data_IF_514061151653
#
_entry.id   IF_514061151653
#
_cell.length_a   1.000
_cell.length_b   1.000
_cell.length_c   1.000
_cell.angle_alpha   90.00
_cell.angle_beta   90.00
_cell.angle_gamma   90.00
#
_symmetry.space_group_name_H-M   'P 1'
#
loop_
_entity.id
_entity.type
_entity.pdbx_description
1 polymer ?
#
# COMPACT_ATOMS: atom_id res chain seq x y z
N UNK A 1 -9.27 -32.89 -21.34
CA UNK A 1 -7.65 -32.55 -20.98
C UNK A 1 -7.39 -33.73 -21.02
N UNK A 2 -7.58 -35.17 -20.98
CA UNK A 2 -7.34 -36.34 -20.27
C UNK A 2 -7.77 -37.19 -22.43
N UNK A 3 -8.87 -36.47 -22.55
CA UNK A 3 -8.86 -37.08 -24.24
C UNK A 3 -7.68 -36.29 -25.07
N UNK A 4 -7.45 -35.42 -25.06
CA UNK A 4 -6.92 -35.00 -25.98
C UNK A 4 -4.82 -35.57 -25.94
N UNK A 5 -4.89 -36.55 -25.31
CA UNK A 5 -3.26 -37.01 -24.70
C UNK A 5 -3.51 -38.58 -25.02
N UNK A 6 -5.24 -38.82 -25.78
CA UNK A 6 -5.70 -40.41 -25.63
C UNK A 6 -4.43 -41.13 -26.55
N UNK A 7 -3.76 -39.95 -27.56
CA UNK A 7 -2.93 -40.69 -28.73
C UNK A 7 -1.55 -41.51 -28.10
N UNK A 8 -1.39 -41.10 -26.73
CA UNK A 8 -0.27 -42.30 -26.01
C UNK A 8 -0.78 -43.20 -25.34
N UNK A 9 -1.81 -43.72 -25.82
CA UNK A 9 -2.77 -45.19 -25.67
C UNK A 9 -2.30 -46.06 -24.00
N UNK A 10 -1.62 -45.10 -23.54
CA UNK A 10 -1.03 -45.14 -21.70
C UNK A 10 -2.05 -44.67 -20.63
N UNK A 11 -3.54 -45.08 -20.69
CA UNK A 11 -3.92 -44.81 -19.52
C UNK A 11 -2.78 -43.84 -17.63
N UNK A 12 -1.81 -44.60 -18.01
CA UNK A 12 -1.73 -44.33 -16.48
C UNK A 12 -0.46 -43.27 -16.64
N UNK A 13 0.19 -43.10 -17.79
CA UNK A 13 0.84 -42.01 -18.12
C UNK A 13 0.04 -40.76 -18.85
N UNK A 14 -1.28 -40.98 -19.39
CA UNK A 14 -1.87 -39.94 -19.29
C UNK A 14 -2.34 -39.16 -18.19
N UNK A 15 -2.88 -40.22 -17.18
CA UNK A 15 -3.38 -39.96 -15.35
C UNK A 15 -2.43 -38.63 -15.06
N UNK A 16 -0.85 -39.70 -15.19
CA UNK A 16 0.09 -38.50 -14.40
C UNK A 16 0.98 -37.55 -15.06
N UNK A 17 0.51 -37.22 -16.25
CA UNK A 17 0.64 -36.00 -17.33
C UNK A 17 0.31 -34.99 -16.60
N UNK A 18 -1.37 -35.13 -17.25
CA UNK A 18 -2.83 -34.58 -16.97
C UNK A 18 -2.97 -34.14 -15.52
N UNK A 19 -2.99 -34.87 -14.77
CA UNK A 19 -3.91 -34.99 -13.51
C UNK A 19 -2.51 -34.71 -12.15
N UNK A 20 -1.55 -35.68 -12.02
CA UNK A 20 -0.98 -36.20 -10.89
C UNK A 20 0.29 -34.84 -10.90
N UNK A 21 1.34 -34.76 -12.24
CA UNK A 21 1.70 -33.94 -12.15
C UNK A 21 1.46 -32.67 -11.88
N UNK A 22 -0.01 -31.98 -12.63
CA UNK A 22 -0.40 -31.05 -12.77
C UNK A 22 -0.78 -30.42 -11.00
N UNK A 23 -1.45 -31.33 -10.26
CA UNK A 23 -1.90 -31.37 -8.61
C UNK A 23 -0.19 -31.46 -7.98
N UNK A 24 0.81 -32.33 -8.19
CA UNK A 24 2.17 -32.39 -7.73
C UNK A 24 2.55 -30.91 -7.85
N UNK A 25 2.59 -30.19 -9.02
CA UNK A 25 3.66 -28.99 -9.30
C UNK A 25 2.81 -28.14 -8.49
N UNK A 26 1.03 -27.66 -8.44
CA UNK A 26 0.43 -26.98 -7.76
C UNK A 26 0.62 -27.11 -6.23
N UNK A 27 0.95 -28.09 -5.63
CA UNK A 27 1.45 -28.41 -4.35
C UNK A 27 2.39 -28.26 -3.92
N UNK A 28 3.69 -28.02 -4.80
CA UNK A 28 5.00 -27.06 -4.43
C UNK A 28 4.79 -25.33 -4.59
N UNK A 29 3.87 -25.09 -4.72
CA UNK A 29 3.73 -23.69 -4.49
C UNK A 29 3.31 -23.25 -3.69
N UNK A 30 3.82 -22.70 -2.91
CA UNK A 30 3.41 -21.33 -1.61
C UNK A 30 1.83 -21.32 -1.95
N UNK A 31 0.99 -21.13 -1.00
CA UNK A 31 -0.07 -20.96 -0.96
C UNK A 31 -0.75 -19.62 -0.36
N UNK A 32 0.70 -18.47 0.13
CA UNK A 32 0.61 -17.61 1.11
C UNK A 32 1.23 -16.40 -0.04
N UNK A 33 1.25 -16.74 -1.68
CA UNK A 33 2.46 -15.67 -2.01
C UNK A 33 1.51 -14.49 -1.95
N UNK A 34 1.62 -13.53 -1.82
CA UNK A 34 1.38 -12.42 -1.70
C UNK A 34 2.03 -11.55 -3.30
N UNK A 35 1.24 -11.28 -3.76
CA UNK A 35 1.89 -10.91 -5.25
C UNK A 35 1.99 -8.88 -5.28
N UNK A 36 1.09 -8.45 -4.26
CA UNK A 36 0.70 -6.90 -3.79
C UNK A 36 0.83 -6.67 -2.63
N UNK A 37 1.76 -6.10 -2.96
CA UNK A 37 2.20 -5.53 -1.26
C UNK A 37 0.58 -5.03 -0.91
N UNK A 38 0.11 -5.34 0.49
CA UNK A 38 -0.85 -4.72 1.68
C UNK A 38 -0.54 -3.24 2.13
N UNK A 39 1.08 -2.80 2.76
CA UNK A 39 0.77 -2.16 3.65
C UNK A 39 0.92 -0.24 2.54
N UNK A 40 0.71 0.61 3.47
CA UNK A 40 1.23 1.88 3.09
C UNK A 40 2.84 2.27 3.14
N UNK A 41 3.36 2.66 2.36
CA UNK A 41 4.70 2.87 2.19
C UNK A 41 4.99 4.28 1.59
N UNK A 42 4.51 5.31 2.74
CA UNK A 42 4.91 6.99 2.35
C UNK A 42 6.51 7.07 2.30
N UNK A 43 6.35 7.74 1.61
CA UNK A 43 7.89 8.58 1.40
C UNK A 43 8.45 8.83 2.60
N UNK A 44 10.12 9.29 2.61
CA UNK A 44 10.10 10.02 4.03
C UNK A 44 11.13 11.38 3.62
N UNK A 45 11.12 12.22 3.88
CA UNK A 45 12.24 13.38 3.99
C UNK A 45 12.47 14.02 5.45
N UNK A 46 13.55 14.31 5.53
CA UNK A 46 14.12 14.93 6.68
C UNK A 46 13.54 15.88 7.73
N UNK A 47 12.76 15.98 8.43
CA UNK A 47 11.76 16.40 9.07
C UNK A 47 10.45 17.33 8.29
N UNK A 48 10.01 16.72 7.64
CA UNK A 48 8.98 16.84 6.59
C UNK A 48 7.93 17.47 7.97
N UNK A 49 7.71 16.35 8.43
CA UNK A 49 6.54 17.16 10.04
C UNK A 49 6.57 18.22 10.09
N UNK A 50 7.84 18.81 10.78
CA UNK A 50 8.11 20.34 11.74
C UNK A 50 8.13 21.01 10.18
N UNK A 51 8.50 21.02 9.23
CA UNK A 51 8.75 21.73 8.31
C UNK A 51 7.05 22.44 7.54
N UNK A 52 6.74 21.50 7.58
CA UNK A 52 5.06 21.26 7.31
C UNK A 52 4.40 22.14 8.32
N UNK A 53 4.55 21.92 9.47
CA UNK A 53 4.07 22.86 10.26
C UNK A 53 4.45 23.97 10.47
N UNK A 54 5.74 24.54 10.35
CA UNK A 54 6.32 25.96 10.32
C UNK A 54 5.58 26.48 8.97
N UNK A 55 5.46 25.90 8.17
CA UNK A 55 4.81 26.41 6.84
C UNK A 55 3.30 26.55 6.83
N UNK A 56 2.41 25.90 7.29
CA UNK A 56 1.21 26.25 8.18
C UNK A 56 1.00 27.27 8.50
N UNK A 57 1.63 26.95 9.67
CA UNK A 57 1.54 28.36 10.68
C UNK A 57 1.84 29.55 9.94
N UNK A 58 3.03 29.94 9.81
CA UNK A 58 3.71 30.68 8.70
C UNK A 58 2.47 31.58 8.13
N UNK A 59 2.01 30.60 7.15
CA UNK A 59 1.09 31.13 6.06
C UNK A 59 -0.36 31.04 6.85
N UNK A 60 -0.74 31.19 8.09
CA UNK A 60 -1.61 31.10 8.62
C UNK A 60 -1.65 32.86 9.56
N UNK A 61 -0.32 32.75 9.87
CA UNK A 61 -0.25 34.14 10.63
C UNK A 61 -0.60 35.02 10.09
N UNK A 62 0.52 35.10 8.48
CA UNK A 62 0.75 35.91 7.62
C UNK A 62 -0.93 36.62 7.05
N UNK A 63 -1.53 35.65 6.89
CA UNK A 63 -3.36 35.97 6.63
C UNK A 63 -3.84 36.24 7.74
N UNK A 64 -4.23 35.61 9.01
CA UNK A 64 -5.32 35.63 9.91
C UNK A 64 -4.43 36.58 11.30
N UNK A 65 -2.90 36.84 11.14
CA UNK A 65 -2.34 37.74 12.38
C UNK A 65 -1.53 37.11 13.25
N UNK A 66 -0.58 37.36 13.78
CA UNK A 66 0.40 36.93 14.75
C UNK A 66 -0.72 36.02 16.01
N UNK A 67 -1.41 36.29 16.01
CA UNK A 67 -2.99 35.66 17.40
C UNK A 67 -3.93 34.69 16.60
N UNK A 68 -4.10 33.58 16.00
CA UNK A 68 -4.99 33.24 15.36
C UNK A 68 -6.53 33.23 16.36
N UNK A 69 -7.57 33.65 15.33
CA UNK A 69 -8.83 32.82 16.18
C UNK A 69 -9.00 31.68 16.11
N UNK A 70 -9.60 31.38 17.16
CA UNK A 70 -9.57 30.35 17.54
C UNK A 70 -10.17 29.12 16.48
N UNK A 71 -11.38 29.61 16.19
CA UNK A 71 -11.82 28.71 14.66
C UNK A 71 -10.70 27.97 13.92
N UNK A 72 -10.12 29.20 13.31
CA UNK A 72 -8.82 28.90 12.77
C UNK A 72 -7.74 27.93 13.19
N UNK A 73 -7.44 28.25 14.75
CA UNK A 73 -6.31 27.14 15.37
C UNK A 73 -6.80 26.15 15.76
N UNK A 74 -8.38 26.04 15.81
CA UNK A 74 -8.66 24.51 15.68
C UNK A 74 -8.96 23.80 14.58
N UNK A 75 -9.05 24.33 13.64
CA UNK A 75 -9.14 23.40 12.02
C UNK A 75 -7.75 23.11 11.52
N UNK A 76 -6.83 24.37 11.99
CA UNK A 76 -5.43 23.80 11.54
C UNK A 76 -4.85 22.29 12.40
N UNK A 77 -5.75 22.46 13.52
CA UNK A 77 -4.95 21.10 14.64
C UNK A 77 -5.77 19.91 14.14
N UNK A 78 -6.86 20.56 13.88
CA UNK A 78 -7.90 19.05 13.73
C UNK A 78 -7.42 18.80 11.95
N UNK A 79 -6.63 19.30 10.83
CA UNK A 79 -5.71 18.83 9.72
C UNK A 79 -4.69 18.35 9.41
N UNK A 80 -3.84 19.38 9.94
CA UNK A 80 -2.01 18.90 10.70
C UNK A 80 -2.16 17.71 11.24
N UNK A 81 -2.34 17.47 12.71
CA UNK A 81 -2.23 16.02 13.39
C UNK A 81 -2.54 15.36 12.45
N UNK A 82 -3.64 14.99 11.59
CA UNK A 82 -3.73 13.44 10.94
C UNK A 82 -2.67 13.45 9.97
N UNK A 83 -2.57 14.77 9.18
CA UNK A 83 -1.55 14.32 8.07
C UNK A 83 -0.28 14.22 8.40
N UNK A 84 0.57 14.59 9.74
CA UNK A 84 1.53 13.99 10.23
C UNK A 84 1.46 12.65 10.74
N UNK A 85 0.38 12.25 11.30
CA UNK A 85 0.41 11.20 12.10
C UNK A 85 -0.02 10.07 10.67
N UNK A 86 -0.40 10.41 10.07
CA UNK A 86 -0.53 8.99 8.41
C UNK A 86 0.45 9.23 7.76
N UNK A 87 1.92 9.93 7.72
CA UNK A 87 2.73 9.99 7.21
C UNK A 87 2.41 10.71 5.45
N UNK A 88 1.72 12.05 5.74
CA UNK A 88 1.29 12.21 4.33
C UNK A 88 1.87 13.59 4.13
N UNK A 89 2.58 13.99 5.29
CA UNK A 89 3.23 15.55 5.37
C UNK A 89 4.52 15.80 3.94
N UNK A 90 4.91 14.34 3.83
CA UNK A 90 5.99 14.30 2.45
C UNK A 90 5.45 15.30 1.72
N UNK A 91 3.92 14.40 1.21
CA UNK A 91 3.50 15.04 -0.25
C UNK A 91 2.99 15.99 -0.07
N UNK A 92 2.49 16.96 1.37
CA UNK A 92 2.08 18.40 1.59
C UNK A 92 3.24 19.44 1.47
N UNK A 93 4.71 18.65 2.02
CA UNK A 93 5.70 20.00 2.34
C UNK A 93 6.63 19.63 0.62
#
# INVERSE_FOLDING_TARGET
>A
MLDAFSFLEDKSLIEDIVVNNAHKLNNLIDENIEVIKTDLYPPSIKNSSELLKDLVYKNAKKKYGEVLPKLVQDRIDKELIPIINYKFDVVYW
#
